data_IF_266919626427
#
_entry.id   IF_266919626427
#
_cell.length_a   1.000
_cell.length_b   1.000
_cell.length_c   1.000
_cell.angle_alpha   90.00
_cell.angle_beta   90.00
_cell.angle_gamma   90.00
#
_symmetry.space_group_name_H-M   'P 1'
#
loop_
_entity.id
_entity.type
_entity.pdbx_description
1 polymer ?
#
# COMPACT_ATOMS: atom_id res chain seq x y z
N UNK A 1 23.44 -15.26 -12.78
CA UNK A 1 21.74 -15.38 -13.03
C UNK A 1 21.07 -13.94 -12.44
N UNK A 2 20.33 -13.27 -13.23
CA UNK A 2 19.42 -12.37 -12.26
C UNK A 2 18.43 -12.30 -12.23
N UNK A 3 18.17 -12.66 -10.30
CA UNK A 3 17.13 -12.65 -9.64
C UNK A 3 16.30 -11.69 -9.62
N UNK A 4 15.69 -11.14 -10.87
CA UNK A 4 14.55 -10.54 -11.44
C UNK A 4 13.44 -11.77 -11.85
N UNK A 5 12.83 -12.31 -10.86
CA UNK A 5 11.79 -13.13 -10.96
C UNK A 5 10.16 -12.19 -11.13
N UNK A 6 9.93 -12.37 -12.15
CA UNK A 6 8.40 -11.44 -12.10
C UNK A 6 7.41 -12.15 -11.18
N UNK A 7 6.58 -11.42 -10.07
CA UNK A 7 5.74 -12.26 -9.17
C UNK A 7 4.38 -11.75 -9.59
N UNK A 8 4.08 -10.98 -10.07
CA UNK A 8 3.01 -10.19 -10.41
C UNK A 8 2.70 -8.99 -11.16
N UNK A 9 2.10 -8.47 -11.79
CA UNK A 9 1.66 -7.59 -12.87
C UNK A 9 0.73 -6.41 -12.16
N UNK A 10 1.60 -5.10 -11.75
CA UNK A 10 0.81 -3.81 -11.21
C UNK A 10 -0.82 -3.87 -11.79
N UNK A 11 -1.83 -3.91 -11.38
CA UNK A 11 -3.19 -3.62 -11.67
C UNK A 11 -3.15 -2.18 -12.21
N UNK A 12 -2.51 -0.73 -11.62
CA UNK A 12 -2.86 0.39 -12.10
C UNK A 12 -2.19 0.90 -13.60
N UNK A 13 -0.99 0.11 -13.71
CA UNK A 13 -0.39 0.64 -15.10
C UNK A 13 0.52 -0.64 -15.66
N UNK A 14 0.01 -1.76 -15.03
CA UNK A 14 0.24 -3.08 -15.87
C UNK A 14 1.88 -3.33 -16.45
N UNK A 15 2.43 -2.73 -15.52
CA UNK A 15 4.41 -3.26 -15.49
C UNK A 15 4.05 -4.05 -14.52
N UNK A 16 5.08 -5.16 -15.00
CA UNK A 16 5.67 -6.13 -13.97
C UNK A 16 6.13 -5.40 -12.96
N UNK A 17 5.88 -6.13 -11.80
CA UNK A 17 6.47 -6.38 -10.15
C UNK A 17 6.92 -7.30 -10.07
N UNK A 18 8.54 -7.22 -9.76
CA UNK A 18 9.59 -8.17 -10.30
C UNK A 18 10.13 -8.75 -8.26
N UNK A 19 10.55 -9.49 -7.92
CA UNK A 19 11.18 -10.39 -6.69
C UNK A 19 12.11 -8.60 -6.19
N UNK A 20 11.80 -8.77 -5.20
CA UNK A 20 12.71 -7.16 -4.06
C UNK A 20 11.97 -5.81 -4.90
N UNK A 21 11.00 -5.84 -5.56
CA UNK A 21 10.37 -4.43 -5.65
C UNK A 21 9.50 -4.43 -4.29
N UNK A 22 9.41 -2.84 -3.91
CA UNK A 22 8.20 -2.34 -3.53
C UNK A 22 7.02 -2.02 -3.70
N UNK A 23 5.68 -3.12 -3.26
CA UNK A 23 4.84 -3.09 -3.99
C UNK A 23 3.68 -2.96 -2.79
N UNK A 24 2.58 -2.41 -2.77
CA UNK A 24 1.18 -2.49 -2.22
C UNK A 24 0.34 -4.12 -2.35
N UNK A 25 0.62 -4.94 -1.41
CA UNK A 25 -0.26 -6.18 -1.68
C UNK A 25 -1.83 -5.55 -0.94
N UNK A 26 -2.52 -5.46 -1.62
CA UNK A 26 -4.16 -5.79 -1.06
C UNK A 26 -4.40 -6.96 -1.19
N UNK A 27 -5.89 -6.85 -0.88
CA UNK A 27 -6.46 -8.34 -0.39
C UNK A 27 -7.08 -8.56 -2.30
N UNK A 28 -7.22 -8.07 -3.04
CA UNK A 28 -7.97 -7.98 -4.42
C UNK A 28 -6.90 -7.63 -5.47
N UNK A 29 -6.19 -6.71 -5.02
CA UNK A 29 -4.86 -5.75 -6.22
C UNK A 29 -4.14 -5.60 -5.55
N UNK A 30 -2.89 -6.18 -6.55
CA UNK A 30 -1.13 -5.75 -6.31
C UNK A 30 -1.27 -4.32 -7.15
N UNK A 31 -0.30 -3.44 -6.54
CA UNK A 31 0.31 -2.24 -7.16
C UNK A 31 1.54 -1.94 -7.21
N UNK A 32 2.16 -1.76 -8.15
CA UNK A 32 3.79 -1.03 -7.42
C UNK A 32 3.60 -0.12 -6.56
N UNK A 33 4.86 0.75 -6.11
CA UNK A 33 5.11 1.81 -5.46
C UNK A 33 4.55 3.13 -6.30
N UNK A 34 4.82 2.88 -7.20
CA UNK A 34 3.92 4.15 -7.73
C UNK A 34 2.52 4.25 -7.87
N UNK A 35 1.78 3.02 -8.40
CA UNK A 35 0.51 3.03 -8.14
C UNK A 35 -0.14 2.55 -6.66
N UNK A 36 0.58 2.45 -5.80
CA UNK A 36 0.06 2.57 -4.62
C UNK A 36 -0.63 3.79 -3.77
N UNK A 37 -1.81 3.34 -3.17
CA UNK A 37 -2.33 4.37 -1.94
C UNK A 37 -1.38 5.16 -1.26
N UNK A 38 -1.56 6.52 -1.35
CA UNK A 38 -0.35 6.94 -0.20
C UNK A 38 -1.30 6.77 1.14
N UNK A 39 -0.59 7.45 2.30
CA UNK A 39 -1.37 7.51 4.01
C UNK A 39 -2.50 9.25 3.78
N UNK A 40 -2.30 9.69 2.97
CA UNK A 40 -3.43 10.64 2.28
C UNK A 40 -4.64 9.78 2.01
N UNK A 41 -4.33 9.01 1.30
CA UNK A 41 -5.59 8.13 0.16
C UNK A 41 -6.39 7.79 1.91
N UNK A 42 -5.18 6.98 2.52
CA UNK A 42 -6.17 6.03 3.65
C UNK A 42 -7.04 7.02 5.04
N UNK A 43 -6.88 8.72 4.34
CA UNK A 43 -7.74 9.14 5.05
C UNK A 43 -8.85 9.63 4.51
N UNK A 44 -8.89 10.11 2.97
CA UNK A 44 -9.97 10.59 2.17
C UNK A 44 -10.63 9.62 1.79
N UNK A 45 -10.40 8.05 1.86
CA UNK A 45 -11.26 6.81 1.63
C UNK A 45 -10.88 5.66 2.42
N UNK A 46 -10.73 5.90 3.73
CA UNK A 46 -10.68 4.95 4.61
C UNK A 46 -11.48 3.35 4.38
N UNK A 47 -12.56 3.44 3.71
CA UNK A 47 -13.46 2.62 3.51
C UNK A 47 -13.01 1.50 2.37
N UNK A 48 -12.17 1.99 1.47
CA UNK A 48 -11.24 1.11 -0.08
C UNK A 48 -10.07 0.49 1.30
N UNK A 49 -9.86 0.72 2.40
CA UNK A 49 -8.69 -0.34 2.52
C UNK A 49 -9.49 -1.28 3.70
N UNK A 50 -8.82 -2.58 4.03
CA UNK A 50 -9.21 -3.49 4.48
C UNK A 50 -8.32 -3.73 6.12
N UNK A 51 -9.00 -3.48 7.10
CA UNK A 51 -8.46 -4.39 8.85
C UNK A 51 -7.79 -6.03 8.38
N UNK A 52 -7.02 -6.62 9.74
CA UNK A 52 -6.66 -8.27 9.68
C UNK A 52 -7.91 -8.60 9.61
N UNK A 53 -8.85 -8.57 9.76
CA UNK A 53 -9.96 -9.63 9.40
C UNK A 53 -10.50 -9.37 7.92
N UNK A 54 -10.44 -8.47 7.25
CA UNK A 54 -10.62 -8.35 5.82
C UNK A 54 -12.08 -7.48 5.86
N UNK A 55 -12.48 -6.78 6.99
CA UNK A 55 -13.30 -5.60 6.99
C UNK A 55 -12.40 -4.08 6.37
N UNK A 56 -13.70 -3.42 6.07
CA UNK A 56 -13.26 -1.97 5.66
C UNK A 56 -12.93 -1.06 6.89
N UNK A 57 -11.46 -0.68 6.88
CA UNK A 57 -11.20 0.39 7.96
C UNK A 57 -12.24 1.55 8.22
N UNK A 58 -12.60 1.69 9.63
CA UNK A 58 -12.99 3.10 10.02
C UNK A 58 -12.48 4.19 9.60
N UNK A 59 -13.23 5.49 9.38
CA UNK A 59 -12.60 6.61 10.05
C UNK A 59 -11.52 6.58 11.01
N UNK A 60 -11.67 6.49 12.16
CA UNK A 60 -11.04 6.43 13.03
C UNK A 60 -9.61 5.59 13.36
N UNK A 61 -9.77 4.36 12.90
CA UNK A 61 -9.38 3.12 12.41
C UNK A 61 -7.69 4.13 11.56
N UNK A 62 -8.24 5.03 10.60
CA UNK A 62 -7.48 4.86 9.75
C UNK A 62 -6.50 6.00 9.61
N UNK A 63 -6.64 6.86 10.38
CA UNK A 63 -6.69 8.35 11.64
C UNK A 63 -5.38 7.76 12.16
N UNK A 64 -5.88 6.72 13.23
CA UNK A 64 -4.82 6.18 14.27
C UNK A 64 -4.12 5.36 13.56
N UNK A 65 -3.63 4.87 12.41
CA UNK A 65 -2.46 4.41 11.48
C UNK A 65 -1.69 5.51 10.53
N UNK A 66 -2.81 6.72 10.31
CA UNK A 66 -1.78 7.36 9.79
C UNK A 66 -0.98 8.79 10.73
N UNK A 67 -1.68 9.24 12.08
CA UNK A 67 -1.04 9.62 13.24
C UNK A 67 0.22 8.76 13.99
N UNK A 68 0.22 7.42 13.62
CA UNK A 68 1.11 6.56 14.23
C UNK A 68 2.39 6.71 13.08
N UNK A 69 2.02 6.44 11.92
CA UNK A 69 2.95 6.86 10.59
C UNK A 69 3.82 8.17 10.57
N UNK A 70 3.07 9.16 11.07
CA UNK A 70 3.42 10.86 11.18
C UNK A 70 4.54 10.83 12.70
N UNK A 71 3.88 9.97 13.58
CA UNK A 71 4.54 10.10 14.59
C UNK A 71 6.14 9.17 14.98
N UNK A 72 6.28 8.35 13.80
CA UNK A 72 7.37 7.50 13.05
C UNK A 72 8.44 8.23 12.47
N UNK A 73 8.01 9.35 12.15
CA UNK A 73 8.88 10.28 11.00
C UNK A 73 8.27 10.25 9.84
N UNK A 74 7.09 9.33 9.07
CA UNK A 74 6.69 9.32 7.75
C UNK A 74 5.76 10.66 7.76
N UNK A 75 5.28 10.80 5.99
CA UNK A 75 4.67 12.27 5.90
C UNK A 75 3.55 10.97 5.44
N UNK A 76 2.73 12.17 5.00
CA UNK A 76 1.53 11.74 4.01
C UNK A 76 1.50 11.51 3.24
N UNK A 77 2.21 11.44 1.92
CA UNK A 77 2.35 11.20 0.65
C UNK A 77 3.59 9.78 0.79
N UNK A 78 4.02 9.47 1.25
CA UNK A 78 4.30 7.99 1.54
C UNK A 78 3.35 7.08 1.24
N UNK A 79 4.25 6.03 0.23
CA UNK A 79 3.70 5.10 -0.46
C UNK A 79 3.21 3.83 0.85
N UNK A 80 1.83 3.65 0.93
CA UNK A 80 1.91 2.17 1.41
C UNK A 80 2.08 0.37 1.12
N UNK A 81 3.53 1.03 1.19
CA UNK A 81 3.71 -0.68 0.58
C UNK A 81 4.51 -1.21 0.96
N UNK A 82 5.09 -2.24 0.97
CA UNK A 82 5.60 -3.34 2.17
C UNK A 82 7.08 -3.44 1.40
N UNK A 83 7.95 -3.61 2.67
CA UNK A 83 9.44 -3.44 2.44
C UNK A 83 10.02 -5.02 1.35
N UNK A 84 10.72 -4.35 0.57
CA UNK A 84 10.88 -5.83 -0.21
C UNK A 84 11.59 -6.72 0.81
#
# INVERSE_FOLDING_TARGET
MSDHEELTTCEGCSKPIHNGDRYHRGGDVDLCEECAPDYLDLLVTPNSFTDADGGPLTAETAQAIFDEHIAAGGSAEDKMVSKP
#
